data_IF_658000132473
#
_entry.id   IF_658000132473
#
_cell.length_a   1.000
_cell.length_b   1.000
_cell.length_c   1.000
_cell.angle_alpha   90.00
_cell.angle_beta   90.00
_cell.angle_gamma   90.00
#
_symmetry.space_group_name_H-M   'P 1'
#
loop_
_entity.id
_entity.type
_entity.pdbx_description
1 polymer ?
#
# COMPACT_ATOMS: atom_id res chain seq x y z
N UNK A 1 15.18 -12.75 -15.46
CA UNK A 1 16.52 -11.98 -15.65
C UNK A 1 17.28 -12.65 -14.48
N UNK A 2 18.92 -13.34 -14.64
CA UNK A 2 19.21 -13.98 -13.11
C UNK A 2 20.49 -13.22 -12.75
N UNK A 3 20.25 -12.47 -11.42
CA UNK A 3 20.70 -11.63 -11.08
C UNK A 3 21.80 -11.60 -10.19
N UNK A 4 23.31 -11.58 -9.51
CA UNK A 4 23.58 -12.22 -8.11
C UNK A 4 23.93 -10.51 -7.50
N UNK A 5 23.37 -11.15 -6.11
CA UNK A 5 23.39 -10.03 -5.12
C UNK A 5 23.76 -9.83 -4.12
N UNK A 6 24.21 -9.47 -3.16
CA UNK A 6 24.52 -9.82 -1.87
C UNK A 6 23.49 -9.19 -1.13
N UNK A 7 22.75 -9.87 -0.28
CA UNK A 7 21.63 -9.54 0.96
C UNK A 7 21.70 -10.32 1.90
N UNK A 8 21.70 -9.75 3.19
CA UNK A 8 21.44 -10.01 4.64
C UNK A 8 20.79 -11.02 4.80
N UNK A 9 21.20 -12.49 4.69
CA UNK A 9 20.42 -13.54 5.00
C UNK A 9 19.36 -13.31 6.55
N UNK A 10 19.82 -12.54 7.89
CA UNK A 10 18.70 -12.40 8.99
C UNK A 10 17.68 -11.79 8.15
N UNK A 11 17.91 -10.54 6.82
CA UNK A 11 16.82 -9.61 6.82
C UNK A 11 15.66 -10.79 6.26
N UNK A 12 16.06 -11.42 4.90
CA UNK A 12 15.52 -12.54 4.24
C UNK A 12 14.67 -13.61 4.68
N UNK A 13 15.16 -14.45 6.18
CA UNK A 13 14.64 -14.79 7.23
C UNK A 13 13.49 -14.37 7.83
N UNK A 14 13.55 -13.56 8.32
CA UNK A 14 12.68 -12.41 9.13
C UNK A 14 11.53 -11.97 7.62
N UNK A 15 11.97 -11.80 6.51
CA UNK A 15 10.98 -11.59 5.68
C UNK A 15 10.19 -12.61 5.04
N UNK A 16 10.55 -13.74 4.72
CA UNK A 16 9.90 -15.23 4.94
C UNK A 16 8.69 -15.57 6.12
N UNK A 17 9.44 -15.47 7.28
CA UNK A 17 8.64 -15.77 8.31
C UNK A 17 7.17 -14.63 8.26
N UNK A 18 7.59 -13.18 8.04
CA UNK A 18 6.19 -12.31 8.02
C UNK A 18 5.45 -12.34 6.61
N UNK A 19 6.09 -12.63 5.59
CA UNK A 19 5.14 -13.07 4.35
C UNK A 19 5.25 -14.70 3.72
N UNK A 20 5.16 -15.42 4.95
CA UNK A 20 4.56 -17.02 4.68
C UNK A 20 5.04 -17.47 3.32
N UNK A 21 6.17 -16.89 2.59
CA UNK A 21 6.67 -17.13 1.48
C UNK A 21 7.70 -18.09 1.55
N UNK A 22 7.53 -19.16 0.11
CA UNK A 22 8.72 -20.34 0.19
C UNK A 22 10.15 -20.23 -0.61
N UNK A 23 10.13 -19.05 -0.79
CA UNK A 23 10.91 -19.06 -1.77
C UNK A 23 11.85 -17.36 -1.53
N UNK A 24 13.23 -17.10 -1.41
CA UNK A 24 13.77 -16.04 -1.47
C UNK A 24 13.49 -15.17 -2.76
N UNK A 25 13.16 -15.64 -3.58
CA UNK A 25 12.98 -15.27 -4.86
C UNK A 25 11.69 -14.07 -4.98
N UNK A 26 10.41 -15.03 -4.01
CA UNK A 26 9.08 -14.32 -4.17
C UNK A 26 9.00 -13.17 -3.53
N UNK A 27 10.01 -13.75 -2.49
CA UNK A 27 10.02 -12.12 -1.21
C UNK A 27 10.93 -10.99 -1.91
N UNK A 28 12.06 -11.38 -2.63
CA UNK A 28 12.34 -10.16 -3.45
C UNK A 28 11.26 -9.32 -4.57
N UNK A 29 10.37 -10.11 -4.98
CA UNK A 29 10.11 -9.80 -6.37
C UNK A 29 8.68 -9.30 -5.48
N UNK A 30 8.02 -9.26 -4.29
CA UNK A 30 7.30 -8.68 -3.81
C UNK A 30 7.71 -7.80 -3.11
N UNK A 31 8.89 -7.44 -2.33
CA UNK A 31 9.40 -6.12 -1.90
C UNK A 31 9.72 -5.53 -2.91
N UNK A 32 9.89 -5.68 -4.00
CA UNK A 32 9.88 -4.53 -5.28
C UNK A 32 8.58 -3.91 -5.69
N UNK A 33 7.68 -4.92 -5.91
CA UNK A 33 6.33 -4.44 -6.17
C UNK A 33 6.08 -3.61 -5.24
N UNK A 34 6.27 -3.89 -3.21
CA UNK A 34 5.74 -2.91 -2.64
C UNK A 34 6.46 -1.30 -2.77
N UNK A 35 7.95 -1.47 -3.22
CA UNK A 35 8.55 -0.30 -3.32
C UNK A 35 8.27 0.44 -3.82
N UNK A 36 7.98 0.03 -5.20
CA UNK A 36 6.96 0.53 -6.51
C UNK A 36 5.84 1.28 -6.42
N UNK A 37 4.65 0.79 -5.07
CA UNK A 37 3.67 0.95 -4.93
C UNK A 37 3.91 2.36 -4.12
N UNK A 38 4.53 1.81 -3.04
CA UNK A 38 4.88 3.01 -1.99
C UNK A 38 5.18 4.22 -2.65
N UNK A 39 6.47 4.05 -3.64
CA UNK A 39 6.76 5.28 -4.27
C UNK A 39 5.84 6.28 -4.82
N UNK A 40 4.68 5.13 -5.46
CA UNK A 40 3.82 5.94 -6.44
C UNK A 40 2.78 6.66 -5.40
N UNK A 41 2.35 5.95 -4.66
CA UNK A 41 1.52 6.52 -3.10
C UNK A 41 2.45 7.75 -2.61
N UNK A 42 3.57 7.67 -2.52
CA UNK A 42 4.42 9.53 -2.07
C UNK A 42 4.32 10.31 -3.18
N UNK A 43 4.46 9.45 -4.10
CA UNK A 43 4.50 10.83 -5.24
C UNK A 43 3.02 11.64 -5.53
N UNK A 44 1.97 10.82 -5.35
CA UNK A 44 0.55 10.73 -4.92
C UNK A 44 0.53 12.48 -4.31
N UNK A 45 1.20 12.32 -3.24
CA UNK A 45 1.19 13.81 -2.15
C UNK A 45 2.20 14.65 -3.14
N UNK A 46 2.86 14.91 -3.39
CA UNK A 46 3.14 16.16 -4.78
C UNK A 46 1.86 16.47 -5.62
N UNK A 47 0.78 16.18 -5.63
CA UNK A 47 -1.03 16.62 -6.19
C UNK A 47 -1.02 17.35 -5.16
N UNK A 48 -0.59 17.35 -3.81
CA UNK A 48 -1.45 17.82 -2.37
C UNK A 48 -1.75 19.32 -2.52
N UNK A 49 -3.02 19.94 -2.94
CA UNK A 49 -3.28 21.50 -3.01
C UNK A 49 -2.78 21.92 -5.18
N UNK A 50 -2.69 20.67 -5.67
CA UNK A 50 -2.53 21.00 -7.18
C UNK A 50 -3.77 20.73 -8.06
N UNK A 51 -4.65 19.55 -7.09
CA UNK A 51 -5.96 19.14 -7.60
C UNK A 51 -7.18 19.42 -7.16
N UNK A 52 -8.06 20.07 -7.47
CA UNK A 52 -9.11 20.66 -7.66
C UNK A 52 -10.04 19.41 -6.72
N UNK A 53 -10.49 19.72 -5.59
CA UNK A 53 -11.84 18.90 -5.01
C UNK A 53 -13.07 19.12 -5.33
N UNK A 54 -13.92 18.51 -5.96
CA UNK A 54 -15.58 18.96 -5.73
C UNK A 54 -15.94 18.19 -4.81
N UNK A 55 -16.62 18.41 -4.04
CA UNK A 55 -17.52 18.02 -3.18
C UNK A 55 -18.11 19.34 -2.45
N UNK A 56 -19.11 18.97 -1.31
CA UNK A 56 -19.29 19.27 -0.12
C UNK A 56 -19.14 18.33 1.29
N UNK A 57 -18.32 18.87 1.52
CA UNK A 57 -17.86 18.75 2.94
C UNK A 57 -18.82 18.23 4.19
N UNK A 58 -19.93 19.39 4.23
CA UNK A 58 -20.98 19.78 5.11
C UNK A 58 -22.09 18.42 5.04
N UNK A 59 -22.04 17.91 4.07
CA UNK A 59 -23.43 16.94 3.80
C UNK A 59 -22.34 15.59 3.69
N UNK A 60 -21.74 15.38 3.50
CA UNK A 60 -20.10 13.96 3.41
C UNK A 60 -20.51 14.15 5.03
N UNK A 61 -20.93 14.92 6.17
CA UNK A 61 -20.75 14.84 7.52
C UNK A 61 -21.80 14.34 7.78
N UNK A 62 -22.53 15.23 7.55
CA UNK A 62 -24.04 14.66 7.99
C UNK A 62 -24.16 13.07 8.16
N UNK A 63 -24.98 12.50 9.10
CA UNK A 63 -25.42 11.11 9.58
C UNK A 63 -26.75 10.61 9.22
N UNK A 64 -26.77 11.46 7.91
CA UNK A 64 -28.33 11.16 7.11
C UNK A 64 -28.17 9.55 6.14
N UNK A 65 -28.01 8.62 7.68
CA UNK A 65 -28.46 7.40 7.12
C UNK A 65 -29.86 7.43 7.38
N UNK A 66 -30.94 6.63 6.23
CA UNK A 66 -31.98 6.12 6.55
C UNK A 66 -31.83 5.39 7.23
N UNK A 67 -32.18 4.98 8.70
CA UNK A 67 -32.28 4.31 9.58
C UNK A 67 -32.91 2.50 9.00
N UNK A 68 -31.63 2.03 8.18
CA UNK A 68 -32.87 1.01 7.66
C UNK A 68 -33.01 -0.75 9.22
N UNK A 69 -32.86 -0.35 10.31
CA UNK A 69 -32.84 -1.02 10.84
C UNK A 69 -33.79 -0.67 11.87
N UNK A 70 -34.96 0.39 12.25
CA UNK A 70 -36.33 0.34 12.63
C UNK A 70 -37.10 -0.93 12.01
N UNK A 71 -36.78 -2.03 11.81
CA UNK A 71 -37.49 -3.13 11.71
C UNK A 71 -37.45 -4.45 12.68
#
# INVERSE_FOLDING_TARGET
MRTNIDIDDELIDKALQISRLKTKKAVVELALQQYIERQARQNLLSLFGKVKWEGDLDQMRTDDTPSSWDR
#
